data_IF_040617799644
#
_entry.id   IF_040617799644
#
_cell.length_a   1.000
_cell.length_b   1.000
_cell.length_c   1.000
_cell.angle_alpha   90.00
_cell.angle_beta   90.00
_cell.angle_gamma   90.00
#
_symmetry.space_group_name_H-M   'P 1'
#
loop_
_entity.id
_entity.type
_entity.pdbx_description
1 polymer ?
#
# COMPACT_ATOMS: atom_id res chain seq x y z
N UNK A 1 6.33 -3.50 22.84
CA UNK A 1 6.67 -2.67 22.01
C UNK A 1 8.42 -2.39 22.30
N UNK A 2 8.87 -2.90 23.16
CA UNK A 2 10.41 -2.15 23.08
C UNK A 2 11.28 -3.43 21.96
N UNK A 3 10.28 -4.00 21.92
CA UNK A 3 10.98 -5.44 20.85
C UNK A 3 11.35 -4.65 19.31
N UNK A 4 10.55 -3.88 18.80
CA UNK A 4 10.01 -3.12 17.88
C UNK A 4 11.36 -2.66 16.99
N UNK A 5 11.65 -1.42 17.74
CA UNK A 5 13.08 -1.12 17.86
C UNK A 5 14.41 -1.43 17.01
N UNK A 6 14.33 -2.83 18.30
CA UNK A 6 15.12 -3.75 18.08
C UNK A 6 14.92 -4.42 16.71
N UNK A 7 14.00 -5.34 16.45
CA UNK A 7 14.04 -5.76 15.21
C UNK A 7 13.90 -5.20 13.97
N UNK A 8 13.33 -4.02 13.77
CA UNK A 8 13.96 -2.87 13.04
C UNK A 8 15.29 -2.76 12.66
N UNK A 9 16.16 -2.58 13.52
CA UNK A 9 17.89 -2.01 13.95
C UNK A 9 18.37 -3.56 12.68
N UNK A 10 17.70 -4.82 13.33
CA UNK A 10 18.17 -5.66 13.13
C UNK A 10 17.78 -5.97 11.70
N UNK A 11 17.20 -5.52 11.30
CA UNK A 11 16.49 -5.66 9.52
C UNK A 11 17.49 -4.55 8.80
N UNK A 12 17.37 -3.55 9.56
CA UNK A 12 18.39 -2.55 8.53
C UNK A 12 19.45 -3.25 9.01
N UNK A 13 20.32 -3.96 9.95
CA UNK A 13 21.71 -4.01 9.82
C UNK A 13 22.20 -4.88 9.09
N UNK A 14 20.86 -5.68 8.51
CA UNK A 14 21.09 -6.47 7.14
C UNK A 14 20.75 -5.81 6.11
N UNK A 15 20.71 -5.08 5.77
CA UNK A 15 20.31 -3.75 4.46
C UNK A 15 18.88 -3.63 3.88
N UNK A 16 18.16 -4.60 4.52
CA UNK A 16 16.66 -4.57 4.60
C UNK A 16 16.01 -3.11 4.01
N UNK A 17 15.76 -2.72 3.29
CA UNK A 17 14.60 -1.39 3.66
C UNK A 17 13.52 -2.27 4.68
N UNK A 18 13.33 -1.32 5.78
CA UNK A 18 11.75 -1.89 6.83
C UNK A 18 10.53 -0.78 6.06
N UNK A 19 9.18 -1.68 6.43
CA UNK A 19 8.29 -0.26 6.65
C UNK A 19 7.69 -0.79 7.71
N UNK A 20 6.71 -0.12 8.89
CA UNK A 20 6.13 -1.22 9.61
C UNK A 20 4.91 -0.18 9.68
N UNK A 21 3.77 -1.38 9.94
CA UNK A 21 2.51 -1.72 9.62
C UNK A 21 2.01 -1.48 11.13
N UNK A 22 1.45 -0.03 11.43
CA UNK A 22 0.88 -0.07 12.62
C UNK A 22 0.12 1.06 12.98
N UNK A 23 -1.03 1.54 13.53
CA UNK A 23 -1.80 2.62 13.78
C UNK A 23 -1.63 3.33 14.98
N UNK A 24 -0.78 2.40 15.58
CA UNK A 24 -0.53 3.26 16.99
C UNK A 24 1.14 3.59 16.94
N UNK A 25 0.89 5.30 17.51
CA UNK A 25 1.68 5.85 17.32
C UNK A 25 3.56 5.31 18.52
N UNK A 26 2.93 5.01 19.81
CA UNK A 26 4.03 4.04 20.52
C UNK A 26 4.68 2.85 19.90
N UNK A 27 4.09 2.03 18.22
CA UNK A 27 5.06 1.19 17.95
C UNK A 27 5.56 2.14 16.49
N UNK A 28 5.10 3.20 16.13
CA UNK A 28 5.09 3.91 14.61
C UNK A 28 6.75 4.64 15.22
N UNK A 29 6.70 5.17 16.10
CA UNK A 29 7.14 6.28 16.63
C UNK A 29 9.30 5.29 16.78
N UNK A 30 9.19 4.48 18.04
CA UNK A 30 10.50 3.52 17.89
C UNK A 30 10.99 2.74 16.35
N UNK A 31 9.85 2.57 15.72
CA UNK A 31 10.19 1.88 14.58
C UNK A 31 10.84 2.51 13.61
N UNK A 32 10.42 3.88 13.20
CA UNK A 32 10.90 5.60 12.47
C UNK A 32 12.30 5.35 12.90
N UNK A 33 12.72 5.77 14.38
CA UNK A 33 13.79 5.88 15.26
C UNK A 33 14.62 4.80 14.73
N UNK A 34 14.28 3.82 14.82
CA UNK A 34 15.58 2.84 14.63
C UNK A 34 15.70 2.55 12.80
N UNK A 35 15.14 3.01 11.82
CA UNK A 35 15.41 3.06 10.38
C UNK A 35 13.96 2.51 9.74
N UNK A 36 12.88 2.33 10.22
CA UNK A 36 11.81 2.29 9.11
C UNK A 36 11.22 3.60 8.50
N UNK A 37 11.34 3.02 7.12
CA UNK A 37 11.41 4.40 5.98
C UNK A 37 9.95 4.31 5.44
N UNK A 38 8.98 3.67 5.75
CA UNK A 38 7.63 3.96 5.20
C UNK A 38 6.62 3.40 6.57
N UNK A 39 5.86 4.10 6.87
CA UNK A 39 5.00 3.89 7.81
C UNK A 39 3.44 3.41 7.07
N UNK A 40 3.10 2.59 7.47
CA UNK A 40 1.71 1.37 7.32
C UNK A 40 0.77 1.80 8.38
N UNK A 41 -0.50 2.21 8.73
CA UNK A 41 -0.85 3.87 7.49
C UNK A 41 -0.96 4.85 8.66
N UNK A 42 -1.27 5.95 7.93
CA UNK A 42 -1.53 7.31 8.75
C UNK A 42 -3.67 7.16 8.24
N UNK A 43 -4.48 8.14 9.14
CA UNK A 43 -5.52 8.51 9.21
C UNK A 43 -6.15 9.24 10.06
N UNK A 44 -7.35 10.21 10.27
CA UNK A 44 -7.33 11.69 10.91
C UNK A 44 -7.50 10.93 12.43
N UNK A 45 -7.44 10.54 12.88
CA UNK A 45 -6.89 9.49 14.49
C UNK A 45 -5.56 9.85 14.42
N UNK A 46 -4.89 9.58 13.90
CA UNK A 46 -3.45 9.32 14.02
C UNK A 46 -2.63 10.06 13.35
N UNK A 47 -3.15 10.70 12.13
CA UNK A 47 -2.35 11.08 11.26
C UNK A 47 -1.04 12.61 12.27
N UNK A 48 -1.63 12.94 13.43
CA UNK A 48 -0.41 14.41 13.81
C UNK A 48 0.76 13.29 13.84
N UNK A 49 1.09 12.18 13.95
CA UNK A 49 2.53 11.64 14.28
C UNK A 49 3.03 11.79 13.13
N UNK A 50 3.02 11.68 12.00
CA UNK A 50 3.81 12.21 10.60
C UNK A 50 4.10 13.07 10.63
N UNK A 51 3.75 14.22 11.59
CA UNK A 51 4.69 15.33 11.56
C UNK A 51 6.35 15.34 11.73
N UNK A 52 6.37 14.45 13.00
CA UNK A 52 7.81 14.36 13.12
C UNK A 52 8.37 13.51 13.18
N UNK A 53 7.90 12.57 12.22
CA UNK A 53 8.52 10.84 11.84
C UNK A 53 9.94 11.47 10.79
N UNK A 54 9.46 12.09 9.87
CA UNK A 54 10.74 12.38 8.71
C UNK A 54 10.70 11.40 7.44
N UNK A 55 10.11 10.39 7.55
CA UNK A 55 9.73 9.42 6.80
C UNK A 55 8.69 9.19 5.69
N UNK A 56 8.29 8.79 4.89
CA UNK A 56 7.20 8.29 3.75
C UNK A 56 6.28 7.95 5.18
N UNK A 57 4.81 8.17 4.41
CA UNK A 57 3.57 7.49 5.08
C UNK A 57 2.41 7.36 4.37
N UNK A 58 1.60 6.18 4.35
CA UNK A 58 0.63 5.55 3.60
C UNK A 58 -0.61 6.30 4.39
N UNK A 59 -0.97 6.82 3.42
CA UNK A 59 -2.68 7.94 3.81
C UNK A 59 -3.82 6.81 3.32
N UNK A 60 -4.67 6.27 4.75
CA UNK A 60 -5.96 5.51 4.25
C UNK A 60 -6.59 6.63 4.73
N UNK A 61 -8.19 6.25 4.26
CA UNK A 61 -9.62 6.74 4.62
C UNK A 61 -9.91 6.47 5.94
N UNK A 62 -10.69 7.16 6.42
CA UNK A 62 -10.96 7.42 7.72
C UNK A 62 -12.56 6.12 8.08
N UNK A 63 -12.70 5.79 6.72
CA UNK A 63 -13.74 5.03 6.49
C UNK A 63 -13.62 3.84 5.42
N UNK A 64 -13.38 2.87 5.37
CA UNK A 64 -12.86 2.26 3.99
C UNK A 64 -13.99 2.04 2.84
N UNK A 65 -15.18 2.31 3.12
CA UNK A 65 -16.76 2.42 2.40
C UNK A 65 -16.44 3.57 1.85
N UNK A 66 -15.51 4.26 2.17
CA UNK A 66 -15.94 6.03 1.35
C UNK A 66 -14.50 6.45 1.08
N UNK A 67 -13.83 7.77 0.96
CA UNK A 67 -13.27 8.43 1.29
C UNK A 67 -12.86 9.54 1.86
N UNK A 68 -13.57 9.48 3.19
CA UNK A 68 -13.53 10.20 4.59
C UNK A 68 -11.90 10.70 4.88
N UNK A 69 -12.32 12.07 5.06
CA UNK A 69 -10.59 12.22 5.85
C UNK A 69 -9.36 12.29 4.27
N UNK A 70 -9.53 12.08 3.66
CA UNK A 70 -8.23 12.01 2.59
C UNK A 70 -8.01 13.39 2.71
N UNK A 71 -9.24 14.12 1.51
CA UNK A 71 -9.08 15.54 1.34
C UNK A 71 -8.30 16.74 2.11
N UNK A 72 -8.19 16.23 3.31
CA UNK A 72 -8.31 17.28 4.90
C UNK A 72 -6.65 16.57 4.78
N UNK A 73 -6.62 15.68 5.35
CA UNK A 73 -5.18 14.65 5.55
C UNK A 73 -4.06 15.11 4.09
N UNK A 74 -4.18 15.49 3.34
CA UNK A 74 -3.55 15.73 2.48
C UNK A 74 -2.94 16.83 2.35
N UNK A 75 -4.26 17.73 2.84
CA UNK A 75 -3.32 19.02 3.12
C UNK A 75 -2.56 19.37 4.65
N UNK A 76 -3.16 18.61 5.08
CA UNK A 76 -2.16 18.57 6.55
C UNK A 76 -0.39 17.73 6.03
N UNK A 77 -0.19 17.00 5.18
CA UNK A 77 0.78 16.38 5.10
C UNK A 77 1.33 17.25 4.33
N UNK A 78 0.74 17.98 3.04
CA UNK A 78 1.65 18.79 1.99
C UNK A 78 1.88 20.05 3.09
N UNK A 79 1.53 20.15 3.86
CA UNK A 79 1.49 21.97 4.16
C UNK A 79 2.72 21.63 5.78
N UNK A 80 2.98 19.91 5.79
CA UNK A 80 4.21 19.28 6.89
C UNK A 80 5.39 19.11 6.16
N UNK A 81 5.48 19.18 4.91
CA UNK A 81 6.17 18.88 4.04
C UNK A 81 6.40 17.52 4.10
N UNK A 82 5.14 16.02 4.51
CA UNK A 82 5.62 14.96 4.59
C UNK A 82 5.41 14.04 3.98
N UNK A 83 6.16 13.20 2.99
CA UNK A 83 6.25 12.52 1.81
C UNK A 83 5.18 11.49 1.79
N UNK A 84 4.10 11.29 1.38
CA UNK A 84 3.03 10.55 1.72
C UNK A 84 2.64 9.24 0.14
N UNK A 85 2.02 8.71 0.17
CA UNK A 85 1.25 7.72 -0.83
C UNK A 85 -0.45 7.60 -0.34
N UNK A 86 -1.14 7.44 -1.16
CA UNK A 86 -2.77 7.12 -0.80
C UNK A 86 -2.99 5.67 -1.21
N UNK A 87 -3.60 5.34 -0.14
CA UNK A 87 -4.04 3.91 -0.61
C UNK A 87 -5.84 4.10 -0.65
N UNK A 88 -6.38 3.91 -0.96
CA UNK A 88 -8.00 4.03 -1.03
C UNK A 88 -8.63 2.47 -0.19
N UNK A 89 -7.90 1.76 -0.33
CA UNK A 89 -8.03 0.58 0.48
C UNK A 89 -8.83 -0.50 -0.20
N UNK A 90 -8.30 -1.92 -1.02
CA UNK A 90 -8.88 -2.69 -1.82
C UNK A 90 -9.24 -3.84 -0.58
N UNK A 91 -10.87 -3.68 -1.11
CA UNK A 91 -11.82 -4.55 0.05
C UNK A 91 -11.84 -6.06 -0.56
N UNK A 92 -11.82 -7.25 -0.13
CA UNK A 92 -12.22 -8.15 -0.50
C UNK A 92 -13.64 -8.94 -1.02
N UNK A 93 -14.01 -9.75 -2.04
CA UNK A 93 -15.10 -10.45 -2.69
C UNK A 93 -15.91 -10.09 -1.50
N UNK A 94 -17.29 -9.68 -2.02
CA UNK A 94 -18.46 -9.64 -0.87
C UNK A 94 -18.28 -8.37 0.04
N UNK A 95 -17.27 -8.10 0.21
CA UNK A 95 -17.29 -6.60 1.38
C UNK A 95 -16.99 -5.68 0.94
N UNK A 96 -17.08 -5.58 -0.42
CA UNK A 96 -16.63 -3.80 -1.17
C UNK A 96 -15.71 -3.79 -2.38
N UNK A 97 -15.29 -5.21 -2.65
CA UNK A 97 -13.95 -5.21 -4.19
C UNK A 97 -14.50 -4.38 -5.18
N UNK A 98 -15.46 -4.56 -6.05
CA UNK A 98 -15.68 -3.54 -6.69
C UNK A 98 -15.95 -2.13 -6.66
N UNK A 99 -16.41 -1.87 -5.96
CA UNK A 99 -16.73 -0.36 -5.02
C UNK A 99 -14.97 -0.07 -4.96
N UNK A 100 -14.36 -0.65 -4.12
CA UNK A 100 -13.03 -0.28 -3.88
C UNK A 100 -12.20 -0.11 -4.91
N UNK A 101 -12.31 -0.54 -6.14
CA UNK A 101 -11.77 -0.56 -7.24
C UNK A 101 -12.48 1.09 -8.06
N UNK A 102 -13.74 1.10 -8.01
CA UNK A 102 -13.68 2.89 -8.54
C UNK A 102 -13.04 3.80 -7.34
N UNK A 103 -12.83 3.27 -6.19
CA UNK A 103 -12.00 4.52 -5.00
C UNK A 103 -10.71 4.77 -5.93
N UNK A 104 -10.15 3.52 -6.39
CA UNK A 104 -8.45 3.98 -6.70
C UNK A 104 -8.73 4.93 -8.43
N UNK A 105 -9.71 4.87 -8.86
CA UNK A 105 -10.09 5.49 -9.96
C UNK A 105 -10.50 6.95 -9.68
N UNK A 106 -11.14 6.97 -8.93
CA UNK A 106 -11.55 8.41 -7.80
C UNK A 106 -10.58 8.79 -7.47
N UNK A 107 -9.46 8.39 -6.76
CA UNK A 107 -8.21 8.92 -6.08
C UNK A 107 -7.22 9.03 -7.42
N UNK A 108 -6.72 8.56 -8.34
CA UNK A 108 -6.26 9.08 -9.59
C UNK A 108 -6.85 10.26 -9.88
N UNK A 109 -7.88 10.47 -10.61
CA UNK A 109 -8.42 11.47 -10.51
C UNK A 109 -8.44 12.54 -10.14
N UNK A 110 -8.50 12.78 -8.61
CA UNK A 110 -8.37 13.49 -7.64
C UNK A 110 -6.68 13.55 -7.70
N UNK A 111 -5.98 13.12 -7.39
CA UNK A 111 -4.43 13.30 -7.40
C UNK A 111 -3.36 12.52 -8.54
N UNK A 112 -3.87 13.07 -9.40
CA UNK A 112 -3.47 12.41 -10.71
C UNK A 112 -1.69 12.45 -10.98
N UNK A 113 -0.50 13.24 -9.78
CA UNK A 113 0.34 13.13 -9.49
C UNK A 113 1.27 12.71 -8.60
N UNK A 114 0.16 12.32 -7.44
CA UNK A 114 0.36 11.29 -5.87
C UNK A 114 0.70 10.07 -6.13
N UNK A 115 1.53 9.53 -5.67
CA UNK A 115 1.48 8.03 -5.40
C UNK A 115 0.47 7.47 -4.97
N UNK A 116 0.07 6.49 -5.61
CA UNK A 116 -1.11 5.58 -4.97
C UNK A 116 -0.45 4.26 -4.53
N UNK A 117 -0.88 3.26 -3.36
CA UNK A 117 -0.34 1.56 -3.19
C UNK A 117 -1.93 1.42 -3.44
N UNK A 118 -1.96 -0.26 -3.44
CA UNK A 118 -2.78 -1.17 -3.37
C UNK A 118 -2.09 -2.19 -2.48
N UNK A 119 -3.15 -2.75 -1.50
CA UNK A 119 -2.95 -3.44 -0.49
C UNK A 119 -3.53 -4.85 -1.36
N UNK A 120 -2.94 -5.33 -2.26
CA UNK A 120 -3.25 -6.43 -2.94
C UNK A 120 -3.53 -7.96 -2.06
N UNK A 121 -2.73 -7.88 -1.14
CA UNK A 121 -2.65 -9.01 -0.16
C UNK A 121 -4.26 -9.06 0.87
N UNK A 122 -4.87 -7.84 0.59
CA UNK A 122 -6.45 -8.02 1.13
C UNK A 122 -7.21 -8.61 0.56
N UNK A 123 -6.81 -9.03 -0.75
CA UNK A 123 -7.65 -9.95 -2.10
C UNK A 123 -7.06 -11.66 -2.09
N UNK A 124 -6.03 -11.51 -1.88
CA UNK A 124 -5.04 -12.72 -2.47
C UNK A 124 -5.04 -13.04 -1.36
N UNK A 125 -5.04 -13.07 -0.01
CA UNK A 125 -5.46 -14.14 1.63
C UNK A 125 -6.37 -13.97 1.87
N UNK A 126 -7.69 -13.56 1.60
CA UNK A 126 -8.81 -13.28 1.60
C UNK A 126 -9.66 -13.99 0.46
N UNK A 127 -8.76 -14.34 -0.32
CA UNK A 127 -9.92 -15.85 -1.01
C UNK A 127 -9.11 -16.90 -1.46
N UNK A 128 -9.63 -18.12 -1.15
CA UNK A 128 -9.13 -19.11 -1.24
C UNK A 128 -9.29 -19.98 -2.57
N UNK A 129 -8.15 -19.57 -3.26
CA UNK A 129 -7.80 -19.66 -4.88
C UNK A 129 -6.06 -19.38 -4.71
N UNK A 130 -5.86 -19.85 -6.10
CA UNK A 130 -4.84 -19.47 -6.91
C UNK A 130 -4.37 -17.67 -6.91
N UNK A 131 -3.21 -17.64 -6.00
CA UNK A 131 -2.89 -15.84 -6.16
C UNK A 131 -2.28 -15.83 -8.03
N UNK A 132 -2.10 -16.83 -8.20
CA UNK A 132 -0.90 -16.03 -9.66
C UNK A 132 -2.09 -15.61 -10.47
N UNK A 133 -3.16 -15.24 -11.01
CA UNK A 133 -4.26 -15.14 -11.61
C UNK A 133 -4.76 -13.85 -10.82
N UNK A 134 -4.79 -13.77 -9.77
CA UNK A 134 -5.74 -12.64 -8.71
C UNK A 134 -4.53 -11.68 -8.90
N UNK A 135 -3.19 -12.00 -8.94
CA UNK A 135 -1.77 -10.89 -8.81
C UNK A 135 -1.69 -10.01 -10.33
N UNK A 136 -1.92 -11.44 -11.34
CA UNK A 136 -2.10 -10.61 -12.85
C UNK A 136 -3.05 -9.39 -13.13
N UNK A 137 -3.97 -9.88 -12.38
CA UNK A 137 -5.43 -8.71 -13.01
C UNK A 137 -5.27 -7.76 -11.59
N UNK A 138 -5.17 -7.68 -10.86
CA UNK A 138 -4.38 -6.81 -10.13
C UNK A 138 -3.63 -5.81 -10.50
N UNK A 139 -2.56 -6.10 -10.62
CA UNK A 139 -1.64 -5.71 -11.76
C UNK A 139 -1.61 -4.72 -13.02
N UNK A 140 -2.40 -5.53 -14.17
CA UNK A 140 -3.10 -5.07 -14.76
C UNK A 140 -3.78 -3.72 -14.36
N UNK A 141 -4.58 -3.84 -13.87
CA UNK A 141 -5.44 -2.66 -13.18
C UNK A 141 -4.50 -1.42 -12.26
N UNK A 142 -3.30 -1.96 -11.50
CA UNK A 142 -2.64 -1.15 -11.05
C UNK A 142 -1.86 -0.34 -12.69
N UNK A 143 -1.46 -1.16 -13.12
CA UNK A 143 -0.77 -0.80 -15.09
C UNK A 143 -1.26 0.37 -15.69
N UNK A 144 -2.93 -0.02 -15.69
CA UNK A 144 -3.78 0.84 -16.55
C UNK A 144 -3.88 2.38 -15.65
N UNK A 145 -3.75 2.44 -14.58
CA UNK A 145 -4.45 3.52 -13.72
C UNK A 145 -3.19 3.99 -12.74
N UNK A 146 -1.68 3.52 -13.40
CA UNK A 146 -0.55 4.66 -13.00
C UNK A 146 -0.20 4.47 -11.49
N UNK A 147 -0.70 2.75 -10.57
CA UNK A 147 -0.14 2.40 -9.71
C UNK A 147 0.78 2.38 -9.83
N UNK A 148 1.82 2.69 -8.69
CA UNK A 148 3.36 1.77 -8.81
C UNK A 148 3.68 1.13 -7.94
N UNK A 149 2.81 0.89 -6.55
CA UNK A 149 3.19 0.62 -5.22
C UNK A 149 1.47 -0.42 -5.20
N UNK A 150 2.49 -1.64 -4.47
CA UNK A 150 1.45 -2.47 -4.29
C UNK A 150 2.36 -3.42 -3.02
N UNK A 151 1.24 -3.61 -1.88
CA UNK A 151 1.49 -4.40 -1.01
C UNK A 151 1.11 -5.99 -0.66
N UNK A 152 1.74 -6.79 -0.86
CA UNK A 152 1.39 -8.06 -0.82
C UNK A 152 2.72 -9.12 0.35
N UNK A 153 1.60 -10.06 0.71
CA UNK A 153 2.61 -11.30 1.73
C UNK A 153 2.67 -12.54 0.80
N UNK A 154 3.29 -13.36 1.36
CA UNK A 154 3.28 -15.06 1.41
C UNK A 154 2.54 -15.70 2.91
N UNK A 155 1.87 -15.27 3.59
CA UNK A 155 1.53 -15.78 4.82
C UNK A 155 0.61 -16.92 4.99
N UNK A 156 -0.20 -16.78 3.74
CA UNK A 156 -1.02 -17.69 3.39
C UNK A 156 -0.57 -19.02 2.09
N UNK A 157 -0.90 -20.24 2.52
CA UNK A 157 0.06 -21.49 1.32
C UNK A 157 -0.74 -20.72 0.00
N UNK A 158 -2.06 -20.81 -0.26
CA UNK A 158 -2.07 -20.46 -1.94
C UNK A 158 -1.34 -19.12 -2.31
N UNK A 159 -1.08 -18.40 -1.20
CA UNK A 159 -0.28 -17.47 -1.86
C UNK A 159 1.26 -17.42 -1.95
N UNK A 160 1.84 -18.31 -1.00
CA UNK A 160 3.31 -18.57 -0.87
C UNK A 160 4.12 -18.15 -1.76
N UNK A 161 3.98 -17.49 -2.99
CA UNK A 161 4.14 -17.58 -4.09
C UNK A 161 4.38 -16.15 -4.77
N UNK A 162 3.39 -15.10 -4.01
CA UNK A 162 2.73 -13.92 -4.35
C UNK A 162 4.01 -12.55 -4.80
N UNK A 163 4.87 -12.28 -4.09
CA UNK A 163 6.26 -12.08 -4.35
C UNK A 163 6.87 -12.23 -6.08
N UNK A 164 7.05 -13.71 -6.00
CA UNK A 164 7.26 -13.43 -7.50
C UNK A 164 6.75 -13.99 -8.61
N UNK A 165 5.08 -14.14 -8.53
CA UNK A 165 4.06 -13.86 -9.10
C UNK A 165 3.72 -12.00 -9.94
N UNK A 166 3.99 -11.12 -8.46
CA UNK A 166 3.66 -10.17 -8.91
C UNK A 166 4.96 -9.05 -9.94
N UNK A 167 6.40 -9.92 -9.70
CA UNK A 167 7.16 -9.79 -10.06
C UNK A 167 7.05 -9.97 -11.47
N UNK A 168 6.75 -11.85 -12.28
CA UNK A 168 6.37 -11.51 -13.40
C UNK A 168 5.11 -10.91 -13.83
N UNK A 169 3.96 -10.71 -13.15
CA UNK A 169 3.01 -10.47 -13.97
C UNK A 169 3.10 -8.95 -13.84
N UNK A 170 3.78 -8.13 -13.25
CA UNK A 170 3.87 -6.63 -13.95
C UNK A 170 5.25 -6.27 -14.90
N UNK A 171 6.02 -7.15 -15.39
CA UNK A 171 6.44 -7.17 -16.68
C UNK A 171 5.65 -7.86 -17.59
N UNK A 172 5.18 -8.66 -17.87
CA UNK A 172 3.99 -8.80 -18.62
C UNK A 172 2.98 -7.82 -19.03
N UNK A 173 2.12 -7.30 -17.76
CA UNK A 173 1.27 -6.13 -18.15
C UNK A 173 2.04 -5.02 -18.59
N UNK A 174 2.97 -4.27 -17.79
CA UNK A 174 4.06 -3.29 -18.24
C UNK A 174 4.26 -3.36 -20.19
N UNK A 175 4.70 -4.78 -19.98
CA UNK A 175 5.40 -4.79 -22.09
C UNK A 175 4.04 -4.66 -22.70
N UNK A 176 2.53 -5.32 -22.12
CA UNK A 176 1.38 -5.38 -22.95
C UNK A 176 0.70 -3.53 -23.27
N UNK A 177 0.89 -3.26 -22.17
CA UNK A 177 0.34 -1.93 -21.96
C UNK A 177 1.14 -1.02 -22.93
N UNK A 178 2.54 -1.19 -22.31
CA UNK A 178 3.92 -0.71 -23.42
C UNK A 178 3.79 -0.59 -25.17
N UNK A 179 3.04 -1.68 -25.50
CA UNK A 179 3.00 -2.29 -26.98
C UNK A 179 1.52 -2.49 -27.80
N UNK A 180 0.85 -2.89 -26.85
CA UNK A 180 -0.87 -2.45 -26.94
C UNK A 180 -0.82 -3.71 -27.42
N UNK A 181 -0.18 -4.80 -26.87
CA UNK A 181 -0.75 -6.10 -27.27
C UNK A 181 -1.56 -6.63 -26.12
N UNK A 182 -1.79 -7.72 -26.28
CA UNK A 182 -2.04 -8.62 -25.32
C UNK A 182 -1.25 -9.27 -24.39
N UNK A 183 -1.76 -9.40 -22.72
CA UNK A 183 -0.50 -10.16 -22.37
C UNK A 183 -0.61 -11.52 -23.00
N UNK A 184 0.62 -11.87 -23.23
CA UNK A 184 0.42 -13.78 -23.77
C UNK A 184 2.08 -14.37 -23.57
#
# INVERSE_FOLDING_TARGET
FESIGEIVSLLRDKDFRVSVDSLNPREIEPAVAAGAELVLSVHSGNIDVARSLGCEVVLIPDDNATLAGIDENVKKLETWGVPYRIDPVLEPIGFGFARSLGRYLEIRKRYPDSEIMMGIGNLTELTDADSAPVNLLLLGFCQETGIRSVLTTEVIHWASSSVRECELARKLVHYACAHGQLPK
#
